data_IF_598813224332
#
_entry.id   IF_598813224332
#
_cell.length_a   1.000
_cell.length_b   1.000
_cell.length_c   1.000
_cell.angle_alpha   90.00
_cell.angle_beta   90.00
_cell.angle_gamma   90.00
#
_symmetry.space_group_name_H-M   'P 1'
#
loop_
_entity.id
_entity.type
_entity.pdbx_description
1 polymer ?
#
# COMPACT_ATOMS: atom_id res chain seq x y z
N UNK A 1 18.25 57.62 -21.40
CA UNK A 1 17.83 56.55 -20.57
C UNK A 1 16.70 55.50 -21.17
N UNK A 2 16.93 53.57 -20.91
CA UNK A 2 17.85 52.79 -20.87
C UNK A 2 17.48 51.84 -21.83
N UNK A 3 18.70 51.20 -22.06
CA UNK A 3 18.36 50.33 -22.97
C UNK A 3 17.88 48.93 -22.20
N UNK A 4 16.63 47.96 -22.28
CA UNK A 4 16.11 47.36 -21.67
C UNK A 4 16.27 45.82 -22.33
N UNK A 5 17.20 45.59 -23.13
CA UNK A 5 17.22 44.14 -23.65
C UNK A 5 18.16 43.26 -23.28
N UNK A 6 19.00 43.12 -22.92
CA UNK A 6 19.96 42.54 -21.96
C UNK A 6 20.39 41.79 -21.06
N UNK A 7 19.02 41.75 -19.96
CA UNK A 7 18.77 41.20 -19.15
C UNK A 7 17.53 39.29 -19.45
N UNK A 8 16.68 39.60 -20.52
CA UNK A 8 15.71 38.61 -20.54
C UNK A 8 16.51 37.52 -21.40
N UNK A 9 17.23 37.20 -22.19
CA UNK A 9 17.81 36.25 -22.85
C UNK A 9 18.89 35.54 -21.73
N UNK A 10 19.63 35.55 -20.56
CA UNK A 10 19.92 35.10 -19.82
C UNK A 10 19.34 34.05 -18.55
N UNK A 11 17.94 34.36 -18.84
CA UNK A 11 17.19 33.66 -17.77
C UNK A 11 16.56 32.59 -18.40
N UNK A 12 16.40 32.49 -20.17
CA UNK A 12 15.83 31.41 -20.73
C UNK A 12 16.53 30.31 -20.99
N UNK A 13 18.10 30.33 -20.98
CA UNK A 13 18.83 29.36 -21.37
C UNK A 13 19.01 28.16 -20.30
N UNK A 14 18.94 27.70 -18.88
CA UNK A 14 19.00 26.99 -18.29
C UNK A 14 17.78 26.64 -17.51
N UNK A 15 17.01 25.69 -17.52
CA UNK A 15 16.30 25.52 -16.10
C UNK A 15 16.74 24.29 -15.31
N UNK A 16 17.57 25.01 -14.61
CA UNK A 16 18.45 24.67 -13.03
C UNK A 16 16.63 25.07 -12.25
N UNK A 17 15.89 23.75 -12.49
CA UNK A 17 15.17 23.81 -11.60
C UNK A 17 15.13 23.69 -10.20
N UNK A 18 14.54 24.83 -9.22
CA UNK A 18 15.29 24.48 -8.00
C UNK A 18 15.15 23.49 -7.39
N UNK A 19 16.04 22.94 -6.69
CA UNK A 19 16.44 21.48 -6.30
C UNK A 19 15.19 21.70 -4.85
N UNK A 20 14.18 22.24 -5.03
CA UNK A 20 12.64 22.03 -4.50
C UNK A 20 12.13 20.74 -5.51
N UNK A 21 12.26 21.56 -6.78
CA UNK A 21 11.03 20.92 -7.98
C UNK A 21 11.36 19.69 -8.36
N UNK A 22 13.21 19.46 -8.17
CA UNK A 22 13.51 18.36 -8.39
C UNK A 22 13.20 17.19 -7.11
N UNK A 23 13.53 17.67 -5.86
CA UNK A 23 13.08 16.95 -4.62
C UNK A 23 11.59 16.44 -4.57
N UNK A 24 10.47 17.29 -5.27
CA UNK A 24 9.18 16.62 -5.89
C UNK A 24 8.94 15.65 -6.32
N UNK A 25 9.85 15.67 -7.81
CA UNK A 25 9.73 14.93 -8.98
C UNK A 25 10.21 13.43 -8.64
N UNK A 26 11.35 13.76 -7.19
CA UNK A 26 12.34 12.39 -7.10
C UNK A 26 11.47 11.63 -5.90
N UNK A 27 10.42 12.13 -5.31
CA UNK A 27 9.69 11.63 -4.54
C UNK A 27 8.56 11.05 -5.01
N UNK A 28 8.21 11.65 -6.22
CA UNK A 28 7.14 10.84 -6.95
C UNK A 28 8.25 9.46 -7.57
N UNK A 29 9.46 9.13 -7.49
CA UNK A 29 9.65 7.73 -8.10
C UNK A 29 9.19 6.86 -6.54
N UNK A 30 7.84 6.48 -7.13
CA UNK A 30 7.36 5.70 -6.59
C UNK A 30 7.29 4.08 -6.79
N UNK A 31 7.15 3.37 -6.13
CA UNK A 31 7.48 1.51 -6.11
C UNK A 31 6.79 1.19 -7.57
N UNK A 32 6.33 1.75 -7.99
CA UNK A 32 6.00 1.90 -9.24
C UNK A 32 6.78 2.49 -10.76
N UNK A 33 7.82 2.65 -10.30
CA UNK A 33 8.52 2.83 -11.88
C UNK A 33 9.69 1.24 -11.43
N UNK A 34 10.46 1.13 -10.85
CA UNK A 34 10.65 -0.52 -10.58
C UNK A 34 9.57 -1.68 -11.29
N UNK A 35 8.37 -1.92 -10.30
CA UNK A 35 7.43 -2.59 -11.11
C UNK A 35 6.66 -2.70 -12.22
N UNK A 36 7.27 -1.25 -13.27
CA UNK A 36 6.87 -1.55 -14.25
C UNK A 36 8.18 -1.50 -15.44
N UNK A 37 9.00 -0.93 -15.20
CA UNK A 37 10.38 -1.16 -15.58
C UNK A 37 10.41 -3.20 -15.83
N UNK A 38 10.18 -3.74 -14.50
CA UNK A 38 10.16 -4.98 -14.86
C UNK A 38 8.92 -6.26 -15.19
N UNK A 39 7.65 -5.49 -15.19
CA UNK A 39 6.66 -6.08 -15.95
C UNK A 39 6.89 -5.47 -18.05
N UNK A 40 7.13 -4.54 -17.52
CA UNK A 40 8.42 -4.19 -19.21
C UNK A 40 9.14 -5.10 -20.05
N UNK A 41 9.75 -5.70 -19.20
CA UNK A 41 10.67 -6.87 -19.87
C UNK A 41 10.53 -8.37 -19.83
N UNK A 42 9.11 -8.10 -19.16
CA UNK A 42 8.36 -9.49 -19.31
C UNK A 42 6.96 -9.28 -20.56
N UNK A 43 7.27 -8.38 -21.33
CA UNK A 43 6.05 -7.68 -22.14
C UNK A 43 5.09 -7.24 -21.74
N UNK A 44 4.43 -7.61 -20.39
CA UNK A 44 3.12 -7.26 -19.74
C UNK A 44 3.04 -6.18 -19.34
N UNK A 45 1.75 -5.72 -20.00
CA UNK A 45 1.38 -4.45 -19.60
C UNK A 45 0.88 -4.12 -18.16
N UNK A 46 0.85 -3.53 -17.21
CA UNK A 46 0.49 -3.33 -15.99
C UNK A 46 -0.84 -3.16 -16.08
N UNK A 47 -2.48 -4.29 -15.82
CA UNK A 47 -3.82 -3.92 -16.28
C UNK A 47 -4.38 -3.64 -14.64
N UNK A 48 -3.94 -3.54 -13.84
CA UNK A 48 -4.43 -2.73 -12.53
C UNK A 48 -3.42 -1.79 -11.61
N UNK A 49 -3.80 -1.08 -10.99
CA UNK A 49 -2.83 0.08 -10.04
C UNK A 49 -3.14 -1.17 -8.89
N UNK A 50 -2.33 -1.18 -8.15
CA UNK A 50 -2.00 -2.09 -7.03
C UNK A 50 -1.59 -1.93 -5.70
N UNK A 51 -2.73 -1.32 -5.51
CA UNK A 51 -3.46 -1.01 -4.12
C UNK A 51 -3.14 -1.61 -3.19
N UNK A 52 -3.20 -2.79 -3.10
CA UNK A 52 -3.12 -3.48 -1.91
C UNK A 52 -1.83 -3.09 -1.23
N UNK A 53 -1.96 -2.21 -0.20
CA UNK A 53 -0.73 -2.21 0.91
C UNK A 53 -0.38 -2.96 1.35
N UNK A 54 1.07 -3.42 1.99
CA UNK A 54 1.40 -4.55 2.67
C UNK A 54 0.51 -4.69 4.27
N UNK A 55 0.53 -3.46 4.91
CA UNK A 55 -0.51 -3.52 5.96
C UNK A 55 -1.82 -4.50 5.86
N UNK A 56 -2.67 -4.38 4.77
CA UNK A 56 -3.90 -4.71 4.35
C UNK A 56 -3.44 -6.07 4.21
N UNK A 57 -2.69 -6.61 3.58
CA UNK A 57 -2.48 -7.72 2.91
C UNK A 57 -2.12 -8.65 4.48
N UNK A 58 -1.29 -8.00 5.54
CA UNK A 58 -1.26 -8.60 6.55
C UNK A 58 -2.48 -8.30 7.80
N UNK A 59 -2.82 -7.58 7.67
CA UNK A 59 -4.00 -6.94 8.33
C UNK A 59 -5.11 -8.18 8.10
N UNK A 60 -5.29 -8.59 6.65
CA UNK A 60 -6.24 -9.49 6.22
C UNK A 60 -5.84 -11.01 6.78
N UNK A 61 -4.42 -11.28 6.61
CA UNK A 61 -3.54 -12.78 7.11
C UNK A 61 -4.46 -13.02 8.46
N UNK A 62 -3.65 -11.84 9.66
CA UNK A 62 -3.44 -11.51 10.92
C UNK A 62 -5.56 -12.46 11.21
N UNK A 63 -6.45 -11.52 10.98
CA UNK A 63 -7.52 -11.79 10.72
C UNK A 63 -8.02 -12.89 10.47
N UNK A 64 -7.60 -13.66 9.30
CA UNK A 64 -7.61 -15.10 9.26
C UNK A 64 -7.47 -15.94 10.43
N UNK A 65 -6.08 -15.59 10.36
CA UNK A 65 -5.12 -16.68 12.13
C UNK A 65 -5.86 -16.44 13.40
N UNK A 66 -6.58 -15.31 13.61
CA UNK A 66 -7.04 -14.88 14.22
C UNK A 66 -8.79 -15.96 14.76
N UNK A 67 -9.93 -15.69 13.18
CA UNK A 67 -10.48 -16.25 13.14
C UNK A 67 -10.23 -17.96 13.38
N UNK A 68 -9.53 -18.73 12.54
CA UNK A 68 -9.02 -20.63 12.93
C UNK A 68 -8.44 -20.60 14.37
N UNK A 69 -7.64 -19.61 14.72
CA UNK A 69 -7.23 -20.44 15.89
C UNK A 69 -8.15 -20.25 16.85
N UNK A 70 -9.08 -18.87 17.34
CA UNK A 70 -10.09 -19.04 18.26
C UNK A 70 -11.61 -20.15 18.31
N UNK A 71 -11.54 -20.27 16.94
CA UNK A 71 -12.24 -21.59 15.71
C UNK A 71 -11.93 -22.90 16.68
N UNK A 72 -11.20 -22.94 16.34
CA UNK A 72 -10.07 -24.70 16.54
C UNK A 72 -9.71 -24.48 17.71
N UNK A 73 -9.68 -23.54 18.74
CA UNK A 73 -9.29 -23.15 20.69
C UNK A 73 -11.17 -23.85 20.95
N UNK A 74 -11.88 -23.09 20.29
CA UNK A 74 -13.39 -23.11 20.91
C UNK A 74 -14.02 -24.33 21.41
N UNK A 75 -13.75 -24.87 19.74
CA UNK A 75 -15.05 -26.43 19.60
C UNK A 75 -14.36 -27.37 20.07
N UNK A 76 -12.69 -27.78 20.37
CA UNK A 76 -12.81 -28.91 21.47
C UNK A 76 -13.22 -28.79 22.89
N UNK A 77 -12.94 -27.93 23.55
CA UNK A 77 -13.32 -27.71 25.20
C UNK A 77 -14.41 -27.18 25.05
N UNK A 78 -15.29 -25.96 24.17
CA UNK A 78 -16.62 -25.89 23.81
C UNK A 78 -17.62 -26.85 23.96
N UNK A 79 -17.60 -27.96 23.23
CA UNK A 79 -18.19 -28.92 23.05
C UNK A 79 -18.14 -30.36 23.93
N UNK A 80 -16.94 -30.30 24.73
CA UNK A 80 -16.46 -31.70 25.70
C UNK A 80 -17.20 -30.89 26.90
N UNK A 81 -16.83 -29.61 26.98
CA UNK A 81 -17.19 -29.17 28.72
C UNK A 81 -18.88 -28.41 28.76
N UNK A 82 -19.50 -28.06 27.85
CA UNK A 82 -20.56 -27.02 27.58
C UNK A 82 -21.40 -27.95 26.85
N UNK A 83 -20.84 -28.89 25.90
CA UNK A 83 -21.71 -29.49 24.63
C UNK A 83 -22.54 -28.03 23.42
N UNK A 84 -23.08 -28.85 22.21
CA UNK A 84 -23.89 -28.15 21.74
C UNK A 84 -23.92 -26.79 22.02
N UNK A 85 -25.56 -26.82 22.94
CA UNK A 85 -26.15 -25.84 23.50
C UNK A 85 -25.06 -24.40 24.57
N UNK A 86 -24.06 -25.27 25.28
CA UNK A 86 -22.56 -24.20 25.69
C UNK A 86 -21.95 -23.45 24.93
N UNK A 87 -21.91 -23.80 22.99
CA UNK A 87 -21.37 -23.38 22.36
C UNK A 87 -22.06 -22.13 21.71
N UNK A 88 -23.25 -21.99 21.49
CA UNK A 88 -23.85 -21.68 21.12
C UNK A 88 -24.27 -20.10 22.07
N UNK A 89 -25.05 -20.82 23.07
CA UNK A 89 -24.58 -19.60 24.29
C UNK A 89 -23.75 -19.22 24.52
N UNK A 90 -22.38 -19.46 24.63
CA UNK A 90 -21.03 -18.99 24.80
C UNK A 90 -20.95 -17.85 23.40
N UNK A 91 -21.40 -17.98 22.48
CA UNK A 91 -21.15 -17.12 21.53
C UNK A 91 -22.16 -15.84 21.45
N UNK A 92 -23.19 -15.86 22.30
CA UNK A 92 -24.23 -15.42 22.05
C UNK A 92 -24.34 -14.06 23.28
N UNK A 93 -24.02 -14.85 24.53
CA UNK A 93 -23.94 -13.86 25.61
C UNK A 93 -22.83 -13.32 26.08
N UNK A 94 -21.15 -13.83 25.67
CA UNK A 94 -19.81 -13.30 25.99
C UNK A 94 -19.55 -12.99 24.32
#
# INVERSE_FOLDING_TARGET
>A
MAFKRGSQELDDMIPIKSPEQTAESLQEVGPDVFDHTQLARLGKRPVLKRNFRFLTILGFSCAILVTWEGTLMNFAPGLSNGGAGGMIYGFIFV
#
